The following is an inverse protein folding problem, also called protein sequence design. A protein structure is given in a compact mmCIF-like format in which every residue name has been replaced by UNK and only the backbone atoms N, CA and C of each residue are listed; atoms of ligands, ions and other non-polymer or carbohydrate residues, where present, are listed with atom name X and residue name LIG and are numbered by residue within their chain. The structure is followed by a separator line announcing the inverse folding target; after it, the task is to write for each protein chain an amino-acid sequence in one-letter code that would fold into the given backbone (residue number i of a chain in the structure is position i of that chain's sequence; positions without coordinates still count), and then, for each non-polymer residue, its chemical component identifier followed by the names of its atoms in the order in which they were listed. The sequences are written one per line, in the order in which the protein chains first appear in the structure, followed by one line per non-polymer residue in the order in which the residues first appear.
data_IF_625117748808
#
_entry.id   IF_625117748808
#
_cell.length_a   1.000
_cell.length_b   1.000
_cell.length_c   1.000
_cell.angle_alpha   90.00
_cell.angle_beta   90.00
_cell.angle_gamma   90.00
#
_symmetry.space_group_name_H-M   'P 1'
#
loop_
_entity.id
_entity.type
_entity.pdbx_description
1 polymer ?
#
# COMPACT_ATOMS: atom_id res chain seq x y z
N UNK A 1 66.44 18.29 38.52
CA UNK A 1 66.25 16.86 38.92
C UNK A 1 65.21 16.06 38.34
N UNK A 2 65.32 15.96 37.30
CA UNK A 2 66.00 14.64 36.54
C UNK A 2 65.15 13.61 37.36
N UNK A 3 63.85 13.09 36.73
CA UNK A 3 63.86 11.82 35.91
C UNK A 3 62.64 11.39 35.00
N UNK A 4 63.32 10.60 33.87
CA UNK A 4 62.31 9.60 32.82
C UNK A 4 62.02 8.54 33.30
N UNK A 5 61.00 7.96 32.42
CA UNK A 5 61.41 6.40 32.36
C UNK A 5 60.15 6.51 31.12
N UNK A 6 60.65 6.57 29.94
CA UNK A 6 60.43 5.41 28.45
C UNK A 6 59.31 4.27 28.95
N UNK A 7 58.72 3.91 28.05
CA UNK A 7 58.61 3.69 26.83
C UNK A 7 58.07 1.65 26.82
N UNK A 8 57.30 1.60 26.00
CA UNK A 8 56.93 -0.19 25.46
C UNK A 8 56.13 0.17 24.47
N UNK A 9 56.23 0.34 22.95
CA UNK A 9 55.92 -0.15 21.75
C UNK A 9 55.72 -1.18 21.85
N UNK A 10 54.25 -1.62 21.26
CA UNK A 10 54.11 -2.73 20.88
C UNK A 10 53.66 -2.69 18.91
N UNK A 11 53.94 -2.72 18.12
CA UNK A 11 54.48 -2.93 16.48
C UNK A 11 53.28 -4.41 16.42
N UNK A 12 52.01 -3.81 15.88
CA UNK A 12 51.75 -5.16 15.08
C UNK A 12 50.95 -4.60 13.93
N UNK A 13 52.02 -4.78 13.13
CA UNK A 13 52.62 -4.85 11.36
C UNK A 13 51.52 -5.83 11.05
N UNK A 14 50.61 -5.44 10.45
CA UNK A 14 49.44 -5.85 9.56
C UNK A 14 49.35 -5.13 7.92
N UNK A 15 50.18 -6.21 7.05
CA UNK A 15 50.77 -5.83 5.36
C UNK A 15 49.35 -5.62 4.70
N UNK A 16 49.53 -4.45 4.19
CA UNK A 16 48.42 -3.47 3.04
C UNK A 16 48.82 -3.98 1.60
N UNK A 17 48.53 -5.36 0.92
CA UNK A 17 48.55 -5.54 -0.30
C UNK A 17 47.54 -4.62 -1.14
N UNK A 18 48.80 -3.56 -1.89
CA UNK A 18 48.11 -2.70 -2.59
C UNK A 18 48.13 -3.22 -4.24
N UNK A 19 46.81 -3.80 -4.32
CA UNK A 19 46.82 -4.31 -6.26
C UNK A 19 46.30 -3.26 -6.49
N UNK A 20 47.08 -2.35 -7.31
CA UNK A 20 46.36 -0.98 -8.24
C UNK A 20 45.98 -1.42 -9.59
N UNK A 21 45.07 -0.88 -9.50
CA UNK A 21 44.43 -1.24 -11.01
C UNK A 21 42.77 0.28 -11.59
N UNK A 22 43.35 1.22 -12.03
CA UNK A 22 42.58 1.91 -12.13
C UNK A 22 41.51 1.96 -13.44
N UNK A 23 40.41 2.16 -13.46
CA UNK A 23 39.43 2.15 -14.46
C UNK A 23 38.17 3.20 -13.82
N UNK A 24 38.40 4.51 -13.96
CA UNK A 24 36.75 5.05 -13.83
C UNK A 24 35.82 5.28 -14.85
N UNK A 25 35.03 4.14 -14.70
CA UNK A 25 33.99 3.21 -15.01
C UNK A 25 32.44 4.30 -14.05
N UNK A 26 31.88 4.92 -14.78
CA UNK A 26 30.30 5.69 -14.36
C UNK A 26 29.51 4.41 -14.31
N UNK A 27 29.58 3.75 -13.37
CA UNK A 27 28.40 2.21 -13.20
C UNK A 27 27.39 2.68 -13.51
N UNK A 28 26.53 2.47 -14.67
CA UNK A 28 25.13 2.41 -14.61
C UNK A 28 24.57 1.37 -13.29
N UNK A 29 24.27 1.53 -12.67
CA UNK A 29 23.26 0.55 -11.59
C UNK A 29 22.45 0.09 -12.46
N UNK A 30 22.79 -1.02 -13.21
CA UNK A 30 21.81 -2.31 -13.52
C UNK A 30 21.59 -2.95 -12.24
N UNK A 31 19.91 -2.37 -12.24
CA UNK A 31 19.33 -3.56 -11.12
C UNK A 31 19.26 -4.57 -11.98
N UNK A 32 20.46 -6.05 -11.35
CA UNK A 32 20.35 -7.02 -12.48
C UNK A 32 18.98 -8.11 -11.64
N UNK A 33 18.24 -8.51 -12.56
CA UNK A 33 17.55 -9.02 -11.92
C UNK A 33 18.61 -10.25 -10.82
N UNK A 34 18.09 -10.33 -9.82
CA UNK A 34 18.76 -12.01 -9.04
C UNK A 34 18.35 -13.02 -9.71
N UNK A 35 19.77 -13.95 -10.04
CA UNK A 35 19.18 -15.41 -10.50
C UNK A 35 18.17 -16.34 -9.96
N UNK A 36 16.99 -16.43 -10.81
CA UNK A 36 15.93 -17.43 -10.61
C UNK A 36 16.36 -18.33 -9.35
N UNK A 37 17.37 -18.74 -9.03
CA UNK A 37 17.51 -19.75 -7.74
C UNK A 37 17.40 -18.57 -6.79
N UNK A 38 17.99 -17.82 -6.32
CA UNK A 38 17.97 -16.69 -5.44
C UNK A 38 16.78 -16.21 -5.04
N UNK A 39 15.97 -16.13 -6.18
CA UNK A 39 14.30 -15.58 -5.78
C UNK A 39 13.33 -16.78 -5.31
N UNK A 40 13.67 -17.79 -5.67
CA UNK A 40 12.95 -19.44 -5.35
C UNK A 40 13.37 -19.73 -3.81
N UNK A 41 14.72 -19.54 -3.42
CA UNK A 41 14.46 -19.67 -2.11
C UNK A 41 14.19 -18.69 -1.46
N UNK A 42 14.37 -16.92 -1.77
CA UNK A 42 13.85 -16.53 -0.82
C UNK A 42 12.11 -16.35 -0.99
N UNK A 43 11.22 -16.84 -1.62
CA UNK A 43 9.91 -17.28 -2.01
C UNK A 43 9.92 -18.52 -1.20
N UNK A 44 10.91 -19.39 -0.80
CA UNK A 44 10.65 -20.66 -0.16
C UNK A 44 11.15 -20.59 1.52
N UNK A 45 11.78 -19.17 2.00
CA UNK A 45 11.92 -19.14 3.29
C UNK A 45 10.92 -18.29 3.71
N UNK A 46 10.39 -17.57 2.67
CA UNK A 46 9.02 -16.78 3.09
C UNK A 46 7.63 -17.67 3.32
N UNK A 47 7.79 -18.86 2.90
CA UNK A 47 6.31 -19.67 3.04
C UNK A 47 6.29 -21.07 4.21
N UNK A 48 7.98 -20.60 4.41
CA UNK A 48 8.21 -21.78 5.49
C UNK A 48 7.93 -21.58 6.91
N UNK A 49 7.68 -20.27 7.16
CA UNK A 49 7.18 -19.54 8.59
C UNK A 49 6.00 -19.59 9.46
N UNK A 50 5.23 -19.97 8.38
CA UNK A 50 3.65 -20.20 8.71
C UNK A 50 3.24 -21.50 9.71
N UNK A 51 3.33 -22.15 10.15
CA UNK A 51 2.90 -23.42 10.82
C UNK A 51 1.80 -22.70 12.02
N UNK A 52 0.57 -22.60 11.94
CA UNK A 52 -0.39 -22.84 13.01
C UNK A 52 -1.47 -21.46 13.29
N UNK A 53 -2.24 -21.83 12.87
CA UNK A 53 -4.03 -21.67 13.53
C UNK A 53 -4.97 -21.44 12.87
N UNK A 54 -5.67 -23.02 12.68
CA UNK A 54 -7.02 -23.03 12.47
C UNK A 54 -7.74 -22.16 13.27
N UNK A 55 -8.51 -20.95 12.73
CA UNK A 55 -9.46 -20.10 13.13
C UNK A 55 -10.15 -20.28 12.21
N UNK A 56 -11.47 -20.58 12.64
CA UNK A 56 -13.12 -20.61 12.40
C UNK A 56 -14.02 -19.98 11.54
N UNK A 57 -14.43 -20.26 10.54
CA UNK A 57 -15.61 -19.49 10.05
C UNK A 57 -15.79 -18.03 9.50
N UNK A 58 -14.90 -17.24 8.88
CA UNK A 58 -14.64 -16.59 7.93
C UNK A 58 -14.34 -16.64 6.34
N UNK A 59 -15.12 -16.09 5.41
CA UNK A 59 -14.77 -16.04 4.29
C UNK A 59 -13.22 -16.01 4.09
N UNK A 60 -12.84 -17.55 2.91
CA UNK A 60 -11.29 -17.66 2.88
C UNK A 60 -10.81 -16.49 2.31
N UNK A 61 -10.26 -15.36 3.21
CA UNK A 61 -9.47 -14.89 2.76
C UNK A 61 -8.03 -14.95 2.60
N UNK A 62 -7.30 -14.83 1.40
CA UNK A 62 -6.07 -14.96 1.30
C UNK A 62 -4.98 -14.34 2.40
N UNK A 63 -3.86 -14.87 2.47
CA UNK A 63 -2.97 -14.25 4.06
C UNK A 63 -1.79 -13.41 2.92
N UNK A 64 -1.94 -12.60 4.06
CA UNK A 64 -0.59 -11.79 3.41
C UNK A 64 0.61 -11.90 3.28
N UNK A 65 1.32 -12.18 2.52
CA UNK A 65 2.73 -12.02 2.05
C UNK A 65 3.55 -11.34 3.24
N UNK A 66 4.04 -11.82 4.23
CA UNK A 66 4.76 -10.67 5.25
C UNK A 66 6.14 -10.09 4.58
N UNK A 67 5.36 -8.76 5.06
CA UNK A 67 5.38 -7.27 4.57
C UNK A 67 4.91 -6.82 3.34
N UNK A 68 3.84 -7.12 2.83
CA UNK A 68 2.38 -6.68 1.79
C UNK A 68 1.77 -5.49 2.41
N UNK A 69 2.51 -4.31 2.62
CA UNK A 69 2.60 -3.11 3.36
C UNK A 69 2.61 -2.12 1.65
N UNK A 70 2.83 -2.31 0.46
CA UNK A 70 2.79 -1.24 -0.36
C UNK A 70 4.16 -0.66 -0.67
N UNK A 71 5.18 -1.00 0.49
CA UNK A 71 6.75 -0.20 0.48
C UNK A 71 7.50 -0.33 -0.68
N UNK A 72 7.40 -1.86 -0.99
CA UNK A 72 8.08 -2.36 -1.70
C UNK A 72 7.80 -2.98 -3.16
N UNK A 73 8.46 -2.45 -4.49
CA UNK A 73 8.06 -2.87 -5.58
C UNK A 73 8.39 -4.41 -6.08
N UNK A 74 9.09 -5.23 -5.25
CA UNK A 74 9.14 -6.45 -5.66
C UNK A 74 9.48 -7.17 -4.18
N UNK A 75 8.21 -8.53 -3.93
CA UNK A 75 8.35 -9.26 -2.75
C UNK A 75 7.94 -11.09 -3.26
N UNK A 76 8.13 -11.62 -2.47
CA UNK A 76 7.72 -13.09 -2.68
C UNK A 76 8.21 -13.60 -4.03
N UNK A 77 9.11 -13.12 -4.86
CA UNK A 77 9.50 -13.38 -5.91
C UNK A 77 8.48 -12.79 -7.00
N UNK A 78 7.66 -11.95 -6.72
CA UNK A 78 6.64 -11.16 -7.60
C UNK A 78 7.07 -9.50 -7.41
N UNK A 79 7.23 -9.29 -9.02
CA UNK A 79 7.51 -7.83 -8.94
C UNK A 79 7.01 -6.76 -9.95
N UNK A 80 6.55 -5.73 -9.45
CA UNK A 80 5.47 -4.30 -10.29
C UNK A 80 6.76 -4.04 -11.19
N UNK A 81 6.54 -3.67 -12.36
CA UNK A 81 7.06 -3.11 -13.02
C UNK A 81 6.39 -2.32 -14.10
N UNK A 82 6.73 -0.74 -13.52
CA UNK A 82 6.07 0.16 -14.71
C UNK A 82 6.63 0.74 -15.68
N UNK A 83 6.27 0.83 -16.63
CA UNK A 83 6.15 1.89 -17.36
C UNK A 83 4.52 2.62 -18.28
N UNK A 84 4.86 4.02 -18.28
CA UNK A 84 6.08 5.11 -17.77
C UNK A 84 6.31 5.03 -16.16
N UNK A 85 7.23 6.05 -16.08
CA UNK A 85 6.71 6.40 -13.97
C UNK A 85 6.65 7.80 -13.96
N UNK A 86 6.46 8.81 -14.91
CA UNK A 86 6.40 9.69 -14.95
C UNK A 86 5.46 10.14 -15.98
N UNK A 87 4.46 11.32 -15.65
CA UNK A 87 3.36 11.80 -16.32
C UNK A 87 3.23 13.47 -16.16
N UNK A 88 2.48 13.94 -17.44
CA UNK A 88 2.18 15.39 -16.71
C UNK A 88 1.14 15.80 -16.01
N UNK A 89 0.96 17.14 -15.23
CA UNK A 89 0.32 17.68 -14.28
C UNK A 89 -1.16 17.91 -14.69
N UNK A 90 -1.76 18.33 -14.06
CA UNK A 90 -3.47 18.00 -14.62
C UNK A 90 -3.89 17.46 -15.79
N UNK A 91 -3.57 15.87 -16.06
CA UNK A 91 -3.69 15.31 -17.08
C UNK A 91 -4.16 14.10 -16.70
N UNK A 92 -5.34 13.44 -17.72
CA UNK A 92 -5.51 11.94 -17.68
C UNK A 92 -4.48 11.28 -18.20
N UNK A 93 -4.04 10.04 -18.07
CA UNK A 93 -2.76 9.49 -18.85
C UNK A 93 -3.24 7.54 -18.22
N UNK A 94 -3.08 6.61 -19.51
CA UNK A 94 -2.89 5.29 -19.24
C UNK A 94 -1.80 5.02 -18.99
N UNK A 95 -1.74 4.75 -17.85
CA UNK A 95 -0.34 3.82 -17.02
C UNK A 95 -0.09 2.13 -17.62
N UNK A 96 0.08 2.05 -17.86
CA UNK A 96 0.59 0.68 -17.96
C UNK A 96 2.08 0.22 -16.93
N UNK A 97 1.50 -1.56 -16.79
CA UNK A 97 2.66 -1.85 -15.67
C UNK A 97 2.27 -3.70 -16.03
N UNK A 98 3.61 -3.81 -15.32
CA UNK A 98 3.60 -5.25 -15.29
C UNK A 98 3.59 -6.62 -14.08
N UNK A 99 3.23 -7.28 -13.57
CA UNK A 99 3.65 -7.85 -12.54
C UNK A 99 4.26 -9.16 -13.12
N UNK A 100 5.61 -9.16 -12.91
CA UNK A 100 6.81 -10.25 -13.22
C UNK A 100 7.18 -11.09 -12.44
N UNK A 101 7.00 -12.67 -12.73
CA UNK A 101 7.44 -13.29 -11.78
C UNK A 101 9.14 -13.70 -11.91
N UNK A 102 9.53 -14.66 -10.63
CA UNK A 102 11.36 -14.62 -10.48
C UNK A 102 11.58 -14.92 -12.10
N UNK A 103 11.06 -15.44 -13.10
CA UNK A 103 11.52 -15.93 -14.26
C UNK A 103 10.96 -14.51 -15.22
N UNK A 104 10.98 -13.32 -14.99
CA UNK A 104 10.94 -12.11 -15.57
C UNK A 104 9.67 -12.17 -16.29
N UNK A 105 8.98 -13.67 -16.15
CA UNK A 105 7.60 -13.71 -17.37
C UNK A 105 6.30 -13.25 -16.44
N UNK A 106 5.00 -12.61 -16.76
CA UNK A 106 4.40 -12.16 -16.63
C UNK A 106 3.23 -13.30 -15.50
N UNK A 107 3.14 -11.99 -14.28
CA UNK A 107 2.10 -13.01 -13.61
C UNK A 107 0.51 -12.97 -14.42
N UNK A 108 -0.09 -13.67 -14.37
CA UNK A 108 -1.59 -13.37 -15.62
C UNK A 108 -2.47 -14.33 -14.42
N UNK A 109 -2.57 -15.18 -14.04
CA UNK A 109 -3.37 -15.89 -13.43
C UNK A 109 -3.55 -15.32 -11.44
N UNK A 110 -4.40 -14.18 -11.62
CA UNK A 110 -4.22 -13.64 -9.98
C UNK A 110 -5.74 -14.13 -9.80
N UNK A 111 -6.14 -14.57 -8.42
CA UNK A 111 -7.54 -14.84 -7.86
C UNK A 111 -8.60 -13.41 -7.41
N UNK A 112 -9.63 -13.50 -8.12
CA UNK A 112 -10.62 -12.28 -7.62
C UNK A 112 -10.57 -12.16 -6.15
N UNK A 113 -10.47 -10.71 -5.46
CA UNK A 113 -10.75 -10.31 -4.32
C UNK A 113 -11.78 -9.18 -4.02
N UNK A 114 -13.17 -9.31 -3.54
CA UNK A 114 -14.00 -7.90 -3.73
C UNK A 114 -14.56 -7.81 -5.54
N UNK A 115 -14.40 -8.97 -6.37
CA UNK A 115 -14.73 -8.89 -7.46
C UNK A 115 -13.99 -8.35 -8.92
N UNK A 116 -12.97 -8.10 -7.98
CA UNK A 116 -11.68 -7.28 -9.03
C UNK A 116 -10.15 -8.42 -8.88
N UNK A 117 -9.39 -8.44 -9.71
CA UNK A 117 -8.38 -9.50 -10.51
C UNK A 117 -7.51 -8.14 -9.49
N UNK A 118 -7.20 -7.57 -9.31
CA UNK A 118 -6.47 -6.38 -8.63
C UNK A 118 -6.86 -4.51 -8.75
N UNK A 119 -6.47 -4.46 -7.30
CA UNK A 119 -6.79 -3.21 -6.65
C UNK A 119 -5.52 -2.10 -7.22
N UNK A 120 -5.88 -1.55 -7.86
CA UNK A 120 -5.30 -0.03 -7.48
C UNK A 120 -5.11 1.07 -6.63
N UNK A 121 -4.57 1.53 -5.81
CA UNK A 121 -4.50 2.60 -5.36
C UNK A 121 -3.32 3.57 -5.18
N UNK A 122 -3.78 5.16 -6.05
CA UNK A 122 -2.80 5.96 -6.19
C UNK A 122 -3.48 7.24 -5.49
N UNK A 123 -2.14 7.67 -4.60
CA UNK A 123 -2.26 8.74 -3.96
C UNK A 123 -1.23 9.43 -3.95
N UNK A 124 -1.33 10.67 -3.38
CA UNK A 124 0.34 11.77 -3.74
C UNK A 124 0.97 11.84 -2.83
N UNK A 125 2.32 11.59 -2.13
CA UNK A 125 3.14 11.62 -1.30
C UNK A 125 2.07 12.31 0.23
N UNK A 126 1.64 13.64 -0.51
CA UNK A 126 0.94 14.21 0.58
C UNK A 126 -0.50 13.53 1.74
N UNK A 127 -0.99 12.14 1.11
CA UNK A 127 -2.07 11.53 0.90
C UNK A 127 -3.03 12.47 0.52
N UNK A 128 -3.33 12.87 -0.32
CA UNK A 128 -4.09 13.51 -1.10
C UNK A 128 -4.15 13.13 -2.55
N UNK A 129 -5.22 13.83 -3.58
CA UNK A 129 -5.18 13.18 -5.06
C UNK A 129 -5.93 11.67 -4.73
N UNK A 130 -5.93 10.94 -3.66
CA UNK A 130 -6.53 9.55 -3.80
C UNK A 130 -7.20 9.16 -5.27
N UNK A 131 -7.07 7.92 -5.43
CA UNK A 131 -8.02 7.41 -6.75
C UNK A 131 -7.67 5.87 -6.33
N UNK A 132 -8.80 5.05 -6.23
CA UNK A 132 -9.23 3.55 -6.40
C UNK A 132 -9.72 3.01 -7.83
N UNK A 133 -8.77 2.25 -8.29
CA UNK A 133 -8.55 2.09 -9.60
C UNK A 133 -8.60 0.72 -9.44
N UNK A 134 -8.89 0.02 -10.97
CA UNK A 134 -9.24 -1.26 -11.47
C UNK A 134 -8.37 -1.89 -12.53
N UNK A 135 -7.23 -1.89 -12.57
CA UNK A 135 -6.74 -1.97 -14.00
C UNK A 135 -7.57 -3.51 -14.60
N UNK A 136 -6.91 -2.90 -16.14
CA UNK A 136 -7.45 -4.19 -17.04
C UNK A 136 -6.17 -5.35 -17.42
N UNK A 137 -6.62 -6.24 -17.27
CA UNK A 137 -5.03 -7.01 -17.80
C UNK A 137 -5.49 -7.39 -19.17
N UNK A 138 -3.90 -7.37 -20.08
CA UNK A 138 -4.26 -7.66 -21.83
C UNK A 138 -3.62 -9.10 -21.99
N UNK A 139 -3.41 -9.47 -23.04
CA UNK A 139 -3.34 -10.40 -23.77
C UNK A 139 -2.02 -10.78 -23.40
N UNK A 140 -0.82 -9.76 -23.74
CA UNK A 140 0.29 -9.57 -23.27
C UNK A 140 0.78 -9.97 -21.92
N UNK A 141 0.14 -9.97 -20.95
CA UNK A 141 0.48 -10.09 -19.49
C UNK A 141 0.52 -8.33 -18.91
N UNK A 142 0.44 -7.63 -19.39
CA UNK A 142 0.49 -6.43 -19.27
C UNK A 142 -0.74 -5.88 -18.55
N UNK A 143 -1.30 -4.74 -17.52
CA UNK A 143 -1.95 -4.54 -16.85
C UNK A 143 -2.48 -2.62 -17.50
N UNK A 144 -2.97 -2.02 -17.60
CA UNK A 144 -3.61 -0.57 -18.12
C UNK A 144 -4.82 -0.30 -17.21
N UNK A 145 -4.69 1.06 -16.86
CA UNK A 145 -5.67 2.11 -16.41
C UNK A 145 -5.15 3.29 -16.45
N UNK A 146 -6.30 4.32 -16.82
CA UNK A 146 -6.38 5.62 -16.92
C UNK A 146 -6.16 6.33 -15.58
N UNK A 147 -5.04 6.80 -15.04
CA UNK A 147 -5.25 7.48 -13.96
C UNK A 147 -5.01 9.21 -14.08
N UNK A 148 -5.31 9.91 -13.20
CA UNK A 148 -4.81 11.25 -13.45
C UNK A 148 -4.02 11.94 -12.23
N UNK A 149 -3.29 12.69 -12.89
CA UNK A 149 -2.23 13.29 -12.40
C UNK A 149 -2.94 14.96 -12.06
N UNK A 150 -3.85 15.88 -11.35
CA UNK A 150 -3.99 16.74 -10.83
C UNK A 150 -2.83 17.73 -10.89
N UNK A 151 -1.87 17.40 -9.69
CA UNK A 151 -1.08 18.54 -9.09
C UNK A 151 0.58 17.95 -9.51
N UNK A 152 1.35 18.22 -9.54
CA UNK A 152 3.14 18.06 -9.70
C UNK A 152 3.50 17.51 -8.22
N UNK A 153 4.39 16.58 -8.11
CA UNK A 153 5.11 15.91 -7.27
C UNK A 153 5.25 14.01 -7.18
N UNK A 154 5.33 13.58 -5.73
CA UNK A 154 5.35 12.31 -6.49
C UNK A 154 4.20 11.69 -5.89
N UNK A 155 3.63 10.72 -6.55
CA UNK A 155 2.51 9.86 -6.28
C UNK A 155 2.87 8.38 -5.96
N UNK A 156 2.57 7.68 -4.82
CA UNK A 156 2.75 6.23 -4.80
C UNK A 156 1.69 5.88 -5.12
N UNK A 157 1.76 4.45 -6.22
CA UNK A 157 0.74 3.79 -7.28
C UNK A 157 1.03 2.16 -6.30
N UNK A 158 0.09 2.00 -5.30
CA UNK A 158 -0.14 0.47 -4.90
C UNK A 158 -0.65 -0.33 -5.69
N UNK A 159 -0.37 -1.78 -5.38
CA UNK A 159 -1.42 -2.82 -6.06
C UNK A 159 -1.59 -4.02 -5.18
N UNK A 160 -2.79 -4.23 -5.14
CA UNK A 160 -3.26 -4.99 -4.11
C UNK A 160 -3.87 -5.92 -4.90
N UNK A 161 -3.45 -7.36 -4.94
CA UNK A 161 -3.79 -8.41 -5.40
C UNK A 161 -3.73 -9.79 -5.32
N UNK A 162 -4.60 -10.95 -4.96
CA UNK A 162 -4.41 -12.07 -4.81
C UNK A 162 -3.69 -13.43 -6.07
N UNK A 163 -2.56 -13.49 -6.08
CA UNK A 163 -1.99 -14.71 -6.61
C UNK A 163 -1.22 -16.31 -5.77
N UNK A 164 -1.31 -17.44 -6.03
CA UNK A 164 -1.02 -18.52 -5.47
C UNK A 164 -2.20 -18.87 -4.24
N UNK A 165 -3.05 -18.41 -4.27
CA UNK A 165 -3.76 -18.52 -2.73
C UNK A 165 -3.12 -17.31 -1.22
N UNK A 166 -2.17 -16.69 -1.93
CA UNK A 166 -1.63 -15.69 -1.39
C UNK A 166 -1.74 -14.03 -1.47
N UNK A 167 -2.39 -12.99 -0.59
CA UNK A 167 -2.56 -11.88 -0.74
C UNK A 167 -0.51 -10.82 -1.20
N UNK A 168 -0.51 -10.36 -2.15
CA UNK A 168 0.33 -9.45 -2.27
C UNK A 168 0.04 -7.71 -2.30
N UNK A 169 0.87 -6.93 -1.90
CA UNK A 169 0.89 -5.74 -1.64
C UNK A 169 2.09 -4.89 -2.24
N UNK A 170 2.18 -4.55 -3.70
CA UNK A 170 3.39 -3.73 -4.25
C UNK A 170 3.59 -2.63 -4.04
N UNK A 171 4.50 -1.81 -4.17
CA UNK A 171 4.19 0.12 -4.24
C UNK A 171 5.35 0.53 -5.76
N UNK A 172 5.03 1.57 -6.25
CA UNK A 172 5.92 1.88 -6.96
C UNK A 172 5.40 3.54 -6.38
N UNK A 173 6.63 4.38 -7.45
CA UNK A 173 6.45 6.13 -7.33
C UNK A 173 6.45 6.57 -8.63
N UNK A 174 5.14 7.20 -9.18
CA UNK A 174 4.78 7.85 -10.45
C UNK A 174 5.47 8.98 -9.96
N UNK A 175 6.01 9.96 -10.54
CA UNK A 175 6.85 11.79 -10.82
C UNK A 175 5.69 11.99 -11.97
N UNK A 176 5.25 13.95 -10.85
CA UNK A 176 4.35 14.38 -11.85
C UNK A 176 5.44 15.59 -11.81
N UNK A 177 6.40 15.69 -12.88
CA UNK A 177 7.00 17.04 -13.16
C UNK A 177 6.59 18.56 -12.34
N UNK A 178 7.39 19.02 -11.69
CA UNK A 178 7.00 20.70 -11.23
C UNK A 178 6.97 20.95 -10.06
N UNK A 179 6.19 21.80 -9.26
CA UNK A 179 6.17 22.35 -7.63
C UNK A 179 4.98 22.41 -8.02
N UNK A 180 4.15 21.66 -6.39
CA UNK A 180 3.01 22.48 -5.86
C UNK A 180 3.41 21.98 -4.23
N UNK A 181 2.87 23.12 -3.57
CA UNK A 181 2.72 23.00 -1.98
C UNK A 181 2.43 21.60 -1.69
N UNK A 182 2.90 20.62 -0.61
CA UNK A 182 2.28 19.83 0.04
C UNK A 182 1.90 20.11 1.18
N UNK A 183 0.35 19.38 1.38
CA UNK A 183 -0.77 19.86 2.02
C UNK A 183 -0.68 19.04 3.48
N UNK A 184 -0.59 19.94 4.26
CA UNK A 184 -0.61 19.00 6.01
C UNK A 184 -1.57 18.12 5.86
N UNK A 185 -0.85 17.08 6.57
CA UNK A 185 -2.29 16.08 7.05
C UNK A 185 -3.20 16.32 7.67
N UNK A 186 -4.58 16.48 7.54
CA UNK A 186 -5.82 16.91 8.58
C UNK A 186 -5.57 16.52 9.62
N UNK A 187 -5.78 17.41 10.85
CA UNK A 187 -6.06 16.82 12.35
C UNK A 187 -7.46 15.46 12.00
N UNK A 188 -6.75 14.81 12.98
CA UNK A 188 -7.82 13.71 13.63
C UNK A 188 -9.30 14.46 13.36
N UNK A 189 -10.17 13.74 13.06
CA UNK A 189 -11.88 14.07 13.17
C UNK A 189 -12.61 12.80 13.12
N UNK A 190 -13.93 12.75 13.76
CA UNK A 190 -14.87 11.27 13.62
C UNK A 190 -15.87 11.71 12.87
N UNK A 191 -15.84 13.18 11.64
CA UNK A 191 -16.95 13.30 11.13
C UNK A 191 -15.96 13.67 9.75
N UNK A 192 -16.60 13.39 8.56
CA UNK A 192 -16.48 14.04 7.46
C UNK A 192 -17.48 13.94 6.31
N UNK A 193 -17.20 14.52 5.76
CA UNK A 193 -18.33 14.60 4.22
C UNK A 193 -17.69 14.66 2.50
N UNK A 194 -18.66 13.88 2.09
CA UNK A 194 -18.56 13.49 0.77
C UNK A 194 -19.92 13.69 0.24
N UNK A 195 -19.86 14.16 -0.90
CA UNK A 195 -20.66 14.83 -2.01
C UNK A 195 -22.12 15.23 -1.38
N UNK A 196 -22.43 15.63 -0.71
CA UNK A 196 -23.39 16.15 0.24
C UNK A 196 -23.70 14.72 1.07
N UNK A 197 -23.08 13.71 1.62
CA UNK A 197 -23.17 12.99 2.15
C UNK A 197 -22.47 13.38 3.68
N UNK A 198 -22.90 13.25 5.31
CA UNK A 198 -22.22 13.39 6.34
C UNK A 198 -22.03 12.03 6.64
N UNK A 199 -20.56 11.66 7.45
CA UNK A 199 -20.04 10.36 7.76
C UNK A 199 -19.51 10.58 9.09
N UNK A 200 -20.14 9.97 10.17
CA UNK A 200 -19.38 9.69 11.07
C UNK A 200 -19.07 8.48 11.35
N UNK A 201 -17.45 8.34 11.92
CA UNK A 201 -16.53 7.24 12.47
C UNK A 201 -16.67 6.81 14.16
N UNK A 202 -17.27 5.81 13.87
CA UNK A 202 -17.47 5.62 15.48
C UNK A 202 -16.30 4.21 15.84
N UNK A 203 -15.35 4.84 16.60
CA UNK A 203 -14.30 3.71 17.21
C UNK A 203 -14.22 4.01 18.86
N UNK A 204 -13.32 2.82 18.96
CA UNK A 204 -12.93 2.90 20.60
C UNK A 204 -12.06 4.32 20.68
N UNK A 205 -11.89 4.73 22.21
CA UNK A 205 -12.07 5.67 22.37
C UNK A 205 -10.15 5.84 22.07
N UNK A 206 -9.45 5.02 22.29
CA UNK A 206 -7.83 4.94 21.59
C UNK A 206 -7.78 3.49 20.75
N UNK A 207 -6.90 3.80 19.56
CA UNK A 207 -6.88 2.70 18.82
C UNK A 207 -5.36 2.56 19.42
N UNK A 208 -5.06 1.31 18.90
CA UNK A 208 -3.56 0.72 19.23
C UNK A 208 -2.59 -0.37 18.19
N UNK A 209 -1.57 0.00 17.99
CA UNK A 209 -0.81 -0.58 17.21
C UNK A 209 -0.53 -2.16 17.68
N UNK A 210 -0.90 -3.09 16.67
CA UNK A 210 -1.27 -4.46 16.87
C UNK A 210 -2.44 -5.15 17.88
N UNK A 211 -3.41 -4.10 17.69
CA UNK A 211 -4.46 -4.86 18.38
C UNK A 211 -5.71 -4.91 17.67
N UNK A 212 -6.42 -5.66 17.27
CA UNK A 212 -8.02 -5.39 16.45
C UNK A 212 -9.01 -4.75 16.98
N UNK A 213 -9.27 -4.01 16.16
CA UNK A 213 -9.90 -2.83 16.52
C UNK A 213 -11.50 -2.71 15.32
N UNK A 214 -12.56 -2.14 15.41
CA UNK A 214 -13.81 -1.87 15.14
C UNK A 214 -14.22 -0.58 14.51
N UNK A 215 -13.77 -0.24 13.11
CA UNK A 215 -14.07 0.95 12.93
C UNK A 215 -15.46 0.96 12.20
N UNK A 216 -16.93 1.62 12.44
CA UNK A 216 -18.09 1.82 12.23
C UNK A 216 -18.19 3.25 11.86
N UNK A 217 -18.52 2.83 10.48
CA UNK A 217 -19.22 4.47 9.91
C UNK A 217 -20.57 4.49 9.35
N UNK A 218 -21.09 5.63 10.19
CA UNK A 218 -22.77 5.80 10.10
C UNK A 218 -22.90 7.04 8.93
N UNK A 219 -23.71 6.46 7.58
CA UNK A 219 -23.65 7.30 6.72
C UNK A 219 -25.33 8.09 6.69
N UNK A 220 -24.91 9.15 6.84
CA UNK A 220 -26.53 10.23 6.98
C UNK A 220 -26.69 11.02 5.74
N UNK A 221 -27.85 11.98 5.36
CA UNK A 221 -27.88 12.51 4.08
C UNK A 221 -28.86 13.85 4.90
N UNK A 222 -29.11 14.68 5.22
CA UNK A 222 -29.47 15.84 5.81
C UNK A 222 -30.17 15.28 7.26
N UNK A 223 -29.16 14.76 7.70
CA UNK A 223 -29.39 14.30 9.42
C UNK A 223 -30.18 12.91 9.55
N UNK A 224 -30.41 11.97 8.21
CA UNK A 224 -31.04 10.87 8.22
C UNK A 224 -30.10 8.99 7.84
N UNK A 225 -30.33 8.42 8.06
CA UNK A 225 -29.20 7.32 7.46
C UNK A 225 -29.86 7.20 6.19
N UNK A 226 -29.16 6.40 5.35
CA UNK A 226 -28.75 6.34 4.44
C UNK A 226 -28.77 5.32 3.99
N UNK A 227 -30.71 4.92 3.51
CA UNK A 227 -30.96 3.27 3.61
C UNK A 227 -30.74 2.66 2.92
N UNK A 228 -30.52 3.25 1.43
CA UNK A 228 -30.75 2.78 -0.07
C UNK A 228 -29.35 2.63 -0.34
N UNK A 229 -27.88 2.81 0.43
CA UNK A 229 -26.46 1.88 0.48
C UNK A 229 -26.82 0.61 -1.14
N UNK A 230 -26.22 0.91 -1.76
CA UNK A 230 -25.60 -0.13 -3.15
C UNK A 230 -24.74 -0.44 -2.85
N UNK A 231 -24.02 -2.26 -3.29
CA UNK A 231 -22.78 -3.06 -3.13
C UNK A 231 -22.04 -2.23 -3.91
N UNK A 232 -20.83 -2.42 -3.40
CA UNK A 232 -19.48 -1.85 -4.04
C UNK A 232 -18.61 -2.77 -3.79
N UNK A 233 -18.10 -3.49 -4.92
CA UNK A 233 -16.94 -4.16 -4.51
C UNK A 233 -17.17 -5.55 -3.76
N UNK A 234 -18.21 -5.75 -3.93
CA UNK A 234 -19.10 -6.99 -2.82
C UNK A 234 -19.12 -6.86 -1.40
N UNK A 235 -19.06 -5.70 -0.68
CA UNK A 235 -19.60 -4.95 0.08
C UNK A 235 -20.59 -3.50 -0.17
N UNK A 236 -21.39 -3.30 1.04
CA UNK A 236 -21.42 -1.99 0.89
C UNK A 236 -20.49 -0.88 1.10
N UNK A 237 -19.94 -1.03 1.56
CA UNK A 237 -18.23 -0.02 1.62
C UNK A 237 -17.03 -0.73 1.41
N UNK A 238 -15.87 0.10 1.19
CA UNK A 238 -14.59 -0.63 0.59
C UNK A 238 -13.86 1.05 1.68
N UNK A 239 -13.10 0.31 2.41
CA UNK A 239 -12.12 0.82 3.31
C UNK A 239 -10.69 0.93 3.21
N UNK A 240 -9.59 2.07 2.78
CA UNK A 240 -8.72 1.66 2.58
C UNK A 240 -7.93 2.55 4.08
N UNK A 241 -6.66 2.25 4.28
CA UNK A 241 -5.46 2.39 5.53
C UNK A 241 -4.05 3.03 4.88
N UNK A 242 -4.23 4.33 5.07
CA UNK A 242 -2.89 4.61 4.74
C UNK A 242 -2.02 5.49 5.52
N UNK A 243 -0.97 4.48 6.33
CA UNK A 243 0.11 5.47 6.94
C UNK A 243 0.90 6.79 6.85
N UNK A 244 0.82 7.18 7.14
CA UNK A 244 2.02 8.56 7.12
C UNK A 244 2.96 8.41 7.44
N UNK A 245 4.06 8.98 6.86
CA UNK A 245 4.44 9.61 5.49
C UNK A 245 4.63 9.07 4.17
N UNK A 246 4.70 7.57 4.51
CA UNK A 246 5.17 6.85 3.22
C UNK A 246 3.99 6.00 2.72
N UNK A 247 2.55 5.96 2.93
CA UNK A 247 1.26 6.04 2.06
C UNK A 247 1.87 4.10 2.43
N UNK A 248 2.14 3.48 3.77
CA UNK A 248 1.86 2.11 3.93
C UNK A 248 0.91 1.98 4.13
N UNK A 249 -0.01 0.68 2.95
CA UNK A 249 -0.93 0.34 3.16
C UNK A 249 -1.31 -0.98 4.53
N UNK A 250 -2.70 -0.46 5.08
CA UNK A 250 -2.64 -1.73 5.84
C UNK A 250 -4.25 -2.04 5.28
N UNK A 251 -4.05 -3.56 6.13
CA UNK A 251 -5.32 -4.59 5.67
C UNK A 251 -6.45 -3.80 6.59
N UNK A 252 -7.64 -4.12 5.72
CA UNK A 252 -8.94 -3.42 6.53
C UNK A 252 -10.24 -4.76 5.97
N UNK A 253 -11.04 -5.71 6.59
CA UNK A 253 -11.98 -6.23 6.23
C UNK A 253 -13.29 -5.94 6.52
N UNK A 254 -14.10 -6.11 5.61
CA UNK A 254 -15.71 -5.93 6.09
C UNK A 254 -15.94 -6.99 7.25
N UNK A 255 -16.48 -6.65 8.54
CA UNK A 255 -16.99 -6.78 9.16
C UNK A 255 -18.95 -7.32 9.31
N UNK A 256 -19.52 -6.31 8.97
CA UNK A 256 -20.84 -6.01 8.82
C UNK A 256 -21.21 -4.86 8.36
N UNK A 257 -22.65 -4.97 8.27
CA UNK A 257 -23.63 -3.55 7.80
C UNK A 257 -25.05 -3.66 8.60
N UNK A 258 -25.42 -2.49 8.84
CA UNK A 258 -26.91 -2.20 9.02
C UNK A 258 -27.09 -1.29 8.08
N UNK A 259 -27.71 -1.11 7.06
CA UNK A 259 -28.47 -0.43 6.12
C UNK A 259 -29.44 0.48 6.42
N UNK A 260 -30.68 -0.40 7.55
CA UNK A 260 -31.90 0.65 8.00
C UNK A 260 -30.84 1.46 8.76
N UNK A 261 -29.93 1.46 9.82
CA UNK A 261 -29.12 2.54 10.65
C UNK A 261 -28.18 3.24 9.52
N UNK A 262 -27.85 3.17 8.28
CA UNK A 262 -26.50 3.53 7.52
C UNK A 262 -25.34 3.10 8.33
N UNK A 263 -25.13 1.77 8.53
CA UNK A 263 -23.77 1.41 9.14
C UNK A 263 -23.32 0.82 8.39
N UNK A 264 -21.64 0.87 9.01
CA UNK A 264 -20.62 0.01 7.85
C UNK A 264 -19.71 -0.05 8.73
N UNK A 265 -19.04 -1.50 8.64
CA UNK A 265 -18.16 -2.18 9.89
C UNK A 265 -17.04 -2.52 9.57
N UNK A 266 -15.65 -2.08 10.00
CA UNK A 266 -14.94 -3.02 9.50
C UNK A 266 -14.20 -3.43 10.41
N UNK A 267 -13.21 -4.72 10.39
CA UNK A 267 -12.23 -4.74 11.35
C UNK A 267 -10.73 -4.64 10.98
N UNK A 268 -10.17 -3.85 11.75
CA UNK A 268 -8.39 -3.36 11.30
C UNK A 268 -8.16 -3.62 12.66
N UNK A 269 -6.72 -3.79 11.92
CA UNK A 269 -5.09 -4.19 12.65
C UNK A 269 -4.44 -3.04 12.31
N UNK A 270 -3.77 -2.12 13.37
CA UNK A 270 -2.62 -1.32 12.49
C UNK A 270 -1.60 -1.85 12.89
N UNK A 271 -0.70 -2.24 12.08
CA UNK A 271 0.64 -2.66 12.85
C UNK A 271 1.74 -1.59 12.98
N UNK A 272 1.26 -0.56 12.94
CA UNK A 272 2.18 0.64 12.98
C UNK A 272 1.76 1.94 14.01
N UNK A 273 2.34 2.61 15.00
CA UNK A 273 1.81 3.51 15.73
C UNK A 273 2.11 4.59 14.58
N UNK A 274 1.52 5.59 14.87
CA UNK A 274 1.60 7.29 13.79
C UNK A 274 0.00 7.56 13.35
N UNK A 275 -0.05 8.43 12.50
CA UNK A 275 -1.06 8.57 11.43
C UNK A 275 -1.58 8.19 10.47
N UNK A 276 -2.97 7.80 10.11
CA UNK A 276 -3.26 7.01 9.14
C UNK A 276 -4.61 7.92 8.42
N UNK A 277 -4.08 8.11 7.35
CA UNK A 277 -5.29 8.69 6.45
C UNK A 277 -6.07 7.31 6.09
N UNK A 278 -7.78 7.34 5.79
CA UNK A 278 -8.71 6.40 5.85
C UNK A 278 -9.21 7.43 4.60
N UNK A 279 -9.66 5.85 3.82
CA UNK A 279 -10.42 6.66 2.43
C UNK A 279 -11.71 5.50 2.63
N UNK A 280 -13.40 6.10 3.21
CA UNK A 280 -14.12 5.14 3.03
C UNK A 280 -14.69 5.13 1.58
N UNK A 281 -15.04 4.53 1.11
CA UNK A 281 -15.70 4.70 -0.59
C UNK A 281 -17.39 3.71 -0.27
N UNK A 282 -18.41 4.57 -0.52
CA UNK A 282 -19.53 3.72 -0.56
C UNK A 282 -20.41 4.01 -1.69
N UNK A 283 -21.13 3.24 -2.41
CA UNK A 283 -21.93 3.43 -3.10
C UNK A 283 -23.51 3.86 -2.93
N UNK A 284 -23.95 5.31 -2.94
CA UNK A 284 -25.50 5.57 -2.76
C UNK A 284 -25.99 6.52 -4.70
N UNK A 285 -27.09 6.37 -4.29
CA UNK A 285 -28.07 7.40 -5.22
C UNK A 285 -26.83 6.93 -6.58
N UNK A 286 -26.33 5.80 -6.96
CA UNK A 286 -25.95 5.13 -8.47
C UNK A 286 -24.56 6.10 -8.13
N UNK A 287 -23.68 6.70 -7.69
CA UNK A 287 -22.67 7.06 -7.24
C UNK A 287 -21.76 6.48 -6.52
N UNK A 288 -20.39 6.26 -6.63
CA UNK A 288 -19.48 6.28 -5.84
C UNK A 288 -18.55 7.34 -4.89
N UNK A 289 -19.24 7.33 -3.36
CA UNK A 289 -18.39 8.59 -2.60
C UNK A 289 -16.92 8.26 -1.65
N UNK A 290 -16.45 9.04 -1.73
CA UNK A 290 -15.13 9.26 -0.63
C UNK A 290 -15.38 9.94 0.27
N UNK A 291 -15.42 9.33 1.56
CA UNK A 291 -14.84 10.32 2.81
C UNK A 291 -13.82 9.82 3.46
N UNK A 292 -12.82 10.59 3.96
CA UNK A 292 -12.06 10.96 4.08
C UNK A 292 -11.56 10.90 5.81
N UNK A 293 -10.70 10.50 6.43
CA UNK A 293 -10.44 10.36 7.73
C UNK A 293 -8.89 10.82 8.35
N UNK A 294 -8.65 11.15 9.21
CA UNK A 294 -7.17 10.56 9.60
C UNK A 294 -7.52 10.00 11.52
N UNK A 295 -6.99 9.24 11.27
CA UNK A 295 -6.88 8.30 12.72
C UNK A 295 -5.38 8.32 13.09
N UNK A 296 -5.14 8.98 14.54
CA UNK A 296 -4.47 8.60 15.00
C UNK A 296 -4.12 6.57 15.95
N UNK A 297 -3.31 6.61 16.04
CA UNK A 297 -2.67 5.07 15.98
C UNK A 297 -1.33 5.05 17.23
N UNK A 298 -2.23 4.36 18.56
CA UNK A 298 -0.95 5.20 20.18
C UNK A 298 0.31 3.93 19.87
#
# INVERSE_FOLDING_TARGET
MFNSTTSRLGAFAAGLVLAGGGAAGIGSITHATPPLQDCLKVAAAQAGSDTGMMGDGGEDMAEPVPGADGRRSALAGIALKPAPTSFAAGTRATWRFRLAGCDGKPVRKLEPENGKLLHLIVVRSDLTDYQHLHPRLHRDGSWSVELATPQPGSYRAITDFVADGRKYVLGTTLKVPGSAPQRPLPAPSLNASADGYDVELQRPAEVRAGEEDQLTFRITRGGRPVQDLQPYLGAYGHLVALHAPEAAYSHVHPAGEDRQSGLITFNTEFHERGAFRLFLQFRAAGGVHTAEFTQEVS
#
